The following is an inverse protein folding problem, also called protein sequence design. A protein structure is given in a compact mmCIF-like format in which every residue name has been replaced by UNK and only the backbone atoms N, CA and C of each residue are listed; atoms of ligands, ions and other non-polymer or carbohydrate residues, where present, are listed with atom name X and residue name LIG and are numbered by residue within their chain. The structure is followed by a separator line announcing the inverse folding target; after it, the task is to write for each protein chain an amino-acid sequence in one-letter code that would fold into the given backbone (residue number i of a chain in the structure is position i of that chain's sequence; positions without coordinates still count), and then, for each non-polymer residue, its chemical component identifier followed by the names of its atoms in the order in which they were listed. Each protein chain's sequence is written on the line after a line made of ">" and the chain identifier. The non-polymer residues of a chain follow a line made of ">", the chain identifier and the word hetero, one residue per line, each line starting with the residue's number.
data_IF_697762825491
#
_entry.id   IF_697762825491
#
_cell.length_a   1.000
_cell.length_b   1.000
_cell.length_c   1.000
_cell.angle_alpha   90.00
_cell.angle_beta   90.00
_cell.angle_gamma   90.00
#
_symmetry.space_group_name_H-M   'P 1'
#
loop_
_entity.id
_entity.type
_entity.pdbx_description
1 polymer ?
#
# COMPACT_ATOMS: atom_id res chain seq x y z
N UNK A 1 -8.89 11.61 1.59
CA UNK A 1 -7.30 10.84 1.08
C UNK A 1 -7.41 10.80 -0.76
N UNK A 2 -6.30 11.47 -1.05
CA UNK A 2 -6.22 11.03 -2.23
C UNK A 2 -5.04 9.88 -2.66
N UNK A 3 -4.76 9.01 -1.86
CA UNK A 3 -3.48 8.13 -1.90
C UNK A 3 -3.71 7.14 -2.77
N UNK A 4 -5.10 6.70 -2.53
CA UNK A 4 -5.45 5.29 -2.39
C UNK A 4 -5.47 4.53 -4.39
N UNK A 5 -6.38 5.57 -4.79
CA UNK A 5 -5.91 4.90 -6.49
C UNK A 5 -4.72 5.60 -7.40
N UNK A 6 -3.54 6.22 -6.40
CA UNK A 6 -2.36 6.39 -7.03
C UNK A 6 -1.58 5.23 -6.46
N UNK A 7 -1.79 4.60 -5.34
CA UNK A 7 -1.08 3.82 -4.99
C UNK A 7 -0.87 2.65 -6.12
N UNK A 8 -2.24 2.01 -6.20
CA UNK A 8 -2.78 1.16 -6.66
C UNK A 8 -2.21 0.94 -8.11
N UNK A 9 -2.43 2.48 -8.72
CA UNK A 9 -1.99 2.35 -10.34
C UNK A 9 -0.28 2.33 -9.96
N UNK A 10 0.50 2.79 -9.15
CA UNK A 10 2.31 2.56 -8.82
C UNK A 10 2.37 1.11 -9.02
N UNK A 11 1.53 0.11 -8.39
CA UNK A 11 1.56 -0.97 -7.74
C UNK A 11 2.15 -1.85 -9.12
N UNK A 12 3.38 -2.30 -8.98
CA UNK A 12 4.19 -3.54 -9.86
C UNK A 12 3.84 -4.83 -10.62
N UNK A 13 2.52 -5.16 -10.72
CA UNK A 13 2.37 -6.68 -10.81
C UNK A 13 3.17 -7.83 -11.15
N UNK A 14 4.21 -8.34 -10.41
CA UNK A 14 4.93 -9.35 -9.98
C UNK A 14 4.57 -10.21 -11.80
N UNK A 15 5.65 -10.57 -12.28
CA UNK A 15 5.55 -11.59 -13.74
C UNK A 15 5.15 -12.73 -13.23
N UNK A 16 5.99 -13.32 -11.98
CA UNK A 16 5.96 -14.17 -11.66
C UNK A 16 4.39 -14.96 -11.44
N UNK A 17 3.71 -13.54 -10.95
CA UNK A 17 2.48 -13.50 -10.09
C UNK A 17 1.44 -13.80 -11.46
N UNK A 18 2.07 -12.94 -12.34
CA UNK A 18 1.36 -13.05 -13.67
C UNK A 18 1.20 -14.47 -14.34
N UNK A 19 2.37 -15.05 -14.32
CA UNK A 19 2.11 -16.64 -14.79
C UNK A 19 1.45 -17.68 -14.02
N UNK A 20 1.77 -17.46 -12.60
CA UNK A 20 1.03 -18.31 -12.13
C UNK A 20 -0.49 -18.20 -11.72
N UNK A 21 -0.83 -17.19 -12.36
CA UNK A 21 -2.20 -16.74 -12.06
C UNK A 21 -2.57 -16.30 -10.82
N UNK A 22 -1.78 -15.36 -10.11
CA UNK A 22 -2.15 -15.30 -8.56
C UNK A 22 -2.50 -14.24 -8.50
N UNK A 23 -3.93 -14.12 -7.98
CA UNK A 23 -4.65 -12.71 -7.52
C UNK A 23 -5.07 -12.85 -6.53
N UNK A 24 -5.53 -11.40 -6.05
CA UNK A 24 -6.36 -11.42 -4.37
C UNK A 24 -5.95 -9.70 -4.02
N UNK A 25 -5.65 -10.09 -3.08
CA UNK A 25 -5.54 -8.38 -1.80
C UNK A 25 -4.52 -8.81 -0.80
N UNK A 26 -3.93 -7.55 -1.26
CA UNK A 26 -2.65 -7.74 0.05
C UNK A 26 -2.93 -6.62 0.80
N UNK A 27 -3.06 -6.92 2.23
CA UNK A 27 -3.26 -5.53 3.30
C UNK A 27 -2.15 -5.36 3.96
N UNK A 28 -1.59 -3.98 3.89
CA UNK A 28 -0.30 -3.33 4.24
C UNK A 28 -0.72 -2.15 5.37
N UNK A 29 -0.12 -1.75 6.50
CA UNK A 29 -0.50 -1.64 7.22
C UNK A 29 0.64 -0.42 7.46
N UNK A 30 0.37 1.22 7.15
CA UNK A 30 1.13 2.24 6.52
C UNK A 30 1.32 2.91 8.17
N UNK A 31 2.49 3.37 8.46
CA UNK A 31 2.66 4.13 9.82
C UNK A 31 3.14 5.77 8.94
N UNK A 32 2.02 6.91 9.11
CA UNK A 32 2.52 7.90 8.32
C UNK A 32 2.60 8.74 9.39
N UNK A 33 3.59 9.55 8.97
CA UNK A 33 4.12 10.64 10.31
C UNK A 33 3.50 11.93 9.95
N UNK A 34 3.82 13.08 10.77
CA UNK A 34 2.99 14.52 11.08
C UNK A 34 3.34 15.00 9.28
N UNK A 35 4.22 14.85 8.79
CA UNK A 35 4.65 15.24 7.81
C UNK A 35 3.72 14.19 6.01
N UNK A 36 3.20 13.69 6.45
CA UNK A 36 1.92 12.22 5.37
C UNK A 36 3.33 11.60 5.09
N UNK A 37 4.52 11.72 5.43
CA UNK A 37 5.36 10.54 4.86
C UNK A 37 4.79 9.14 5.56
N UNK A 38 5.03 7.75 4.41
CA UNK A 38 5.41 6.42 4.94
C UNK A 38 6.57 6.14 5.61
N UNK A 39 6.62 6.09 7.10
CA UNK A 39 8.10 5.76 7.55
C UNK A 39 8.29 4.41 8.10
N UNK A 40 6.90 3.57 7.59
CA UNK A 40 7.07 2.37 7.54
C UNK A 40 5.83 1.64 6.92
N UNK A 41 6.17 0.33 6.42
CA UNK A 41 5.26 -0.42 5.97
C UNK A 41 5.10 -1.97 6.09
N UNK A 42 4.11 -2.17 6.69
CA UNK A 42 4.34 -3.70 7.25
C UNK A 42 2.91 -4.49 6.06
N UNK A 43 2.89 -5.64 5.97
CA UNK A 43 2.53 -6.66 5.17
C UNK A 43 1.46 -7.28 6.11
N UNK A 44 0.71 -7.30 6.45
CA UNK A 44 -0.46 -7.80 7.28
C UNK A 44 -0.96 -9.13 6.72
N UNK A 45 -1.49 -9.03 5.42
CA UNK A 45 -1.54 -10.22 4.82
C UNK A 45 -1.45 -10.05 3.30
N UNK A 46 -0.69 -11.63 2.81
CA UNK A 46 -0.12 -11.55 1.92
C UNK A 46 -0.75 -12.29 0.72
N UNK A 47 -0.26 -12.67 -0.33
CA UNK A 47 -0.48 -13.62 -1.61
C UNK A 47 0.27 -14.29 -1.30
N UNK A 48 1.70 -13.71 -1.60
CA UNK A 48 3.00 -14.21 -2.29
C UNK A 48 3.11 -14.00 -3.42
N UNK A 49 4.42 -14.55 -4.18
CA UNK A 49 4.58 -14.68 -5.55
C UNK A 49 4.93 -12.94 -6.01
N UNK A 50 5.51 -12.54 -4.92
CA UNK A 50 6.41 -11.40 -4.95
C UNK A 50 5.68 -10.05 -4.61
N UNK A 51 3.89 -10.43 -4.76
CA UNK A 51 3.03 -9.25 -4.70
C UNK A 51 3.15 -8.29 -3.31
N UNK A 52 3.47 -9.11 -2.28
CA UNK A 52 3.47 -8.82 -0.68
C UNK A 52 4.64 -7.34 -0.95
N UNK A 53 5.54 -7.81 -1.38
CA UNK A 53 6.50 -7.13 -1.47
C UNK A 53 6.33 -5.69 -3.06
N UNK A 54 5.89 -6.09 -3.44
CA UNK A 54 5.37 -5.23 -4.57
C UNK A 54 4.51 -4.03 -3.98
N UNK A 55 3.29 -4.47 -3.35
CA UNK A 55 2.53 -3.49 -2.42
C UNK A 55 3.12 -2.50 -1.57
N UNK A 56 3.84 -3.66 -0.35
CA UNK A 56 4.87 -2.96 0.39
C UNK A 56 5.76 -1.66 -0.33
N UNK A 57 6.95 -1.70 -1.52
CA UNK A 57 7.23 -0.96 -1.96
C UNK A 57 6.35 0.25 -2.74
N UNK A 58 4.98 0.02 -3.44
CA UNK A 58 4.42 0.99 -3.98
C UNK A 58 3.82 1.94 -2.11
N UNK A 59 3.31 0.93 -1.05
CA UNK A 59 2.88 1.97 0.06
C UNK A 59 3.84 3.08 0.67
N UNK A 60 4.77 2.52 0.26
CA UNK A 60 6.20 3.27 1.23
C UNK A 60 6.86 4.70 -0.19
N UNK A 61 6.27 4.45 -1.02
CA UNK A 61 6.21 5.94 -1.90
C UNK A 61 5.27 6.74 -1.68
N UNK A 62 4.30 6.11 -0.96
CA UNK A 62 3.26 7.04 -1.23
C UNK A 62 3.40 8.29 -0.46
N UNK A 63 2.25 9.30 -0.45
CA UNK A 63 2.32 10.23 0.16
C UNK A 63 1.17 10.66 1.17
N UNK A 64 0.63 11.19 1.90
CA UNK A 64 -1.05 10.97 2.28
C UNK A 64 -0.92 12.50 3.31
N UNK A 65 -2.21 13.30 3.17
CA UNK A 65 -2.64 14.34 3.93
C UNK A 65 -2.07 13.86 5.48
N UNK A 66 -1.78 14.83 6.44
CA UNK A 66 -1.17 14.11 7.76
C UNK A 66 -2.58 14.17 8.64
N UNK A 67 -2.66 13.18 9.23
CA UNK A 67 -3.91 13.41 10.71
C UNK A 67 -3.86 14.12 11.14
N UNK A 68 -4.58 15.19 11.49
CA UNK A 68 -4.79 16.07 12.64
C UNK A 68 -5.50 15.82 13.88
N UNK A 69 -5.06 16.10 15.03
CA UNK A 69 -5.71 16.14 16.44
C UNK A 69 -5.95 17.48 16.67
N UNK A 70 -7.03 18.26 17.04
CA UNK A 70 -6.99 19.97 17.73
C UNK A 70 -5.85 20.75 16.70
N UNK A 71 -6.10 20.22 15.48
CA UNK A 71 -5.44 21.30 14.58
C UNK A 71 -4.08 21.32 14.39
N UNK A 72 -3.38 20.11 14.91
CA UNK A 72 -2.01 19.95 14.73
C UNK A 72 -1.75 18.50 14.59
N UNK A 73 -1.12 18.53 12.98
CA UNK A 73 -0.52 17.24 12.56
C UNK A 73 -0.08 16.24 13.46
N UNK A 74 -0.52 14.67 13.24
CA UNK A 74 -0.66 13.77 14.19
C UNK A 74 0.18 12.29 13.24
N UNK A 75 1.07 11.12 14.55
CA UNK A 75 1.45 10.40 13.30
C UNK A 75 0.09 9.44 13.13
N UNK A 76 -0.28 8.69 12.10
CA UNK A 76 -1.31 7.68 12.40
C UNK A 76 -0.96 6.80 11.65
N UNK A 77 -1.54 5.71 11.40
CA UNK A 77 -1.45 4.42 10.80
C UNK A 77 -2.98 3.74 10.11
N UNK A 78 -2.93 3.91 8.78
CA UNK A 78 -3.31 3.29 7.59
C UNK A 78 -3.84 2.14 7.32
N UNK A 79 -4.77 1.28 7.02
CA UNK A 79 -4.71 -0.21 6.45
C UNK A 79 -5.14 0.27 4.86
N UNK A 80 -4.33 -0.32 4.39
CA UNK A 80 -4.36 -0.18 2.93
C UNK A 80 -4.53 -1.41 2.33
N UNK A 81 -5.34 -1.57 1.67
CA UNK A 81 -5.89 -2.77 0.44
C UNK A 81 -5.13 -2.99 -0.85
N UNK A 82 -4.17 -3.48 -1.12
CA UNK A 82 -3.66 -3.17 -2.29
C UNK A 82 -4.23 -4.56 -3.18
N UNK A 83 -4.90 -4.19 -4.32
CA UNK A 83 -5.69 -5.41 -4.98
C UNK A 83 -5.00 -5.44 -6.55
N UNK A 84 -4.74 -7.31 -6.62
CA UNK A 84 -4.04 -7.76 -7.24
C UNK A 84 -5.08 -8.76 -8.25
N UNK A 85 -5.23 -7.98 -9.48
CA UNK A 85 -6.29 -8.71 -10.32
C UNK A 85 -5.80 -9.05 -11.87
N UNK A 86 -5.50 -9.92 -12.65
CA UNK A 86 -4.78 -9.90 -13.79
C UNK A 86 -6.69 -9.71 -14.78
N UNK A 87 -6.22 -9.17 -15.91
CA UNK A 87 -7.04 -8.73 -16.81
C UNK A 87 -7.28 -9.73 -17.88
N UNK A 88 -8.73 -10.12 -18.17
CA UNK A 88 -8.66 -11.10 -19.73
C UNK A 88 -8.80 -10.46 -20.57
#
# INVERSE_FOLDING_TARGET
>A
IGGLESIQRNVVYPEIAIRAGVEGTVYVMAFVDENGNVVRADVVKGIGAGCDEAAQAAVMKAKFKPGKQRGKPVKVRVMIPIRFKLKK
#
